data_IF_657018403702
#
_entry.id   IF_657018403702
#
_cell.length_a   1.000
_cell.length_b   1.000
_cell.length_c   1.000
_cell.angle_alpha   90.00
_cell.angle_beta   90.00
_cell.angle_gamma   90.00
#
_symmetry.space_group_name_H-M   'P 1'
#
loop_
_entity.id
_entity.type
_entity.pdbx_description
1 polymer ?
#
# COMPACT_ATOMS: atom_id res chain seq x y z
N UNK A 1 11.79 -2.74 13.52
CA UNK A 1 11.61 -4.06 12.88
C UNK A 1 12.26 -5.26 13.35
N UNK A 2 11.77 -5.82 14.39
CA UNK A 2 12.51 -7.24 14.82
C UNK A 2 13.12 -8.31 13.75
N UNK A 3 14.03 -9.51 14.43
CA UNK A 3 14.48 -9.82 13.45
C UNK A 3 13.91 -11.42 12.81
N UNK A 4 13.01 -11.37 13.56
CA UNK A 4 11.95 -12.36 13.60
C UNK A 4 10.98 -11.59 12.56
N UNK A 5 10.79 -10.89 12.41
CA UNK A 5 9.73 -9.92 11.46
C UNK A 5 10.47 -9.60 10.25
N UNK A 6 11.92 -10.28 10.04
CA UNK A 6 12.59 -9.78 9.02
C UNK A 6 12.66 -10.99 8.27
N UNK A 7 13.14 -11.59 9.00
CA UNK A 7 13.00 -13.32 8.55
C UNK A 7 11.56 -13.52 7.90
N UNK A 8 10.67 -13.34 8.38
CA UNK A 8 9.41 -13.29 8.35
C UNK A 8 8.92 -12.92 6.65
N UNK A 9 9.32 -11.89 6.57
CA UNK A 9 9.66 -10.56 5.43
C UNK A 9 10.31 -11.44 4.53
N UNK A 10 11.36 -11.77 4.49
CA UNK A 10 12.20 -12.38 3.61
C UNK A 10 11.24 -13.75 2.80
N UNK A 11 11.21 -14.74 3.73
CA UNK A 11 10.39 -15.99 3.56
C UNK A 11 9.34 -15.16 2.33
N UNK A 12 8.61 -14.60 3.14
CA UNK A 12 7.59 -14.35 2.01
C UNK A 12 7.93 -13.40 1.11
N UNK A 13 8.70 -12.50 0.65
CA UNK A 13 9.25 -12.46 -0.66
C UNK A 13 9.84 -13.39 -1.55
N UNK A 14 10.88 -14.67 -1.15
CA UNK A 14 10.68 -15.46 -1.74
C UNK A 14 9.81 -16.37 -2.27
N UNK A 15 9.02 -16.29 -1.66
CA UNK A 15 7.53 -17.42 -1.55
C UNK A 15 6.55 -16.47 -2.95
N UNK A 16 6.31 -15.14 -2.54
CA UNK A 16 5.44 -14.60 -3.38
C UNK A 16 6.02 -14.10 -4.87
N UNK A 17 7.44 -13.96 -4.65
CA UNK A 17 7.80 -12.78 -6.01
C UNK A 17 9.17 -13.78 -6.22
N UNK A 18 8.90 -15.20 -6.51
CA UNK A 18 10.41 -16.30 -7.10
C UNK A 18 11.01 -15.31 -8.30
N UNK A 19 11.60 -14.85 -8.41
CA UNK A 19 12.44 -14.33 -10.23
C UNK A 19 12.01 -13.12 -10.32
N UNK A 20 10.68 -12.66 -9.40
CA UNK A 20 10.69 -11.53 -10.03
C UNK A 20 11.39 -10.35 -10.23
N UNK A 21 12.05 -9.42 -11.24
CA UNK A 21 12.77 -8.25 -11.13
C UNK A 21 11.84 -7.05 -10.54
N UNK A 22 12.70 -6.26 -9.93
CA UNK A 22 12.10 -5.00 -9.36
C UNK A 22 11.41 -4.11 -10.31
N UNK A 23 10.31 -3.53 -10.24
CA UNK A 23 9.62 -3.05 -11.01
C UNK A 23 9.94 -2.07 -11.33
N UNK A 24 9.93 -1.05 -12.37
CA UNK A 24 9.93 -0.26 -12.96
C UNK A 24 9.27 0.63 -13.59
N UNK A 25 8.50 1.53 -12.26
CA UNK A 25 7.18 2.68 -12.71
C UNK A 25 6.94 4.24 -13.62
N UNK A 26 8.42 3.99 -13.94
CA UNK A 26 8.64 5.83 -14.78
C UNK A 26 7.18 5.35 -15.75
N UNK A 27 6.84 6.92 -15.89
CA UNK A 27 5.61 7.09 -16.78
C UNK A 27 4.36 6.37 -16.51
N UNK A 28 4.14 5.31 -15.21
CA UNK A 28 3.02 5.22 -15.06
C UNK A 28 2.54 5.29 -13.60
N UNK A 29 1.34 5.00 -13.81
CA UNK A 29 0.19 5.00 -12.73
C UNK A 29 0.27 4.07 -12.30
N UNK A 30 0.89 3.52 -10.87
CA UNK A 30 0.75 2.36 -9.31
C UNK A 30 -0.98 2.48 -8.96
N UNK A 31 -1.77 1.73 -8.65
CA UNK A 31 -2.49 1.24 -7.93
C UNK A 31 -2.49 0.60 -6.79
N UNK A 32 -1.73 0.69 -5.95
CA UNK A 32 -1.99 -0.07 -4.69
C UNK A 32 -3.56 -0.57 -4.29
N UNK A 33 -4.16 -2.06 -3.32
CA UNK A 33 -5.42 -2.24 -3.03
C UNK A 33 -4.73 -3.30 -2.08
N UNK A 34 -6.17 -2.55 -1.19
CA UNK A 34 -6.02 -3.92 0.15
C UNK A 34 -7.45 -3.77 0.70
N UNK A 35 -7.88 -5.24 1.15
CA UNK A 35 -8.94 -5.44 1.25
C UNK A 35 -9.79 -4.54 2.78
N UNK A 36 -8.78 -4.01 3.72
CA UNK A 36 -8.53 -3.46 4.52
C UNK A 36 -7.16 -2.73 5.12
N UNK A 37 -7.34 -1.43 5.77
CA UNK A 37 -6.52 -0.99 6.25
C UNK A 37 -7.01 -0.24 7.68
N UNK A 38 -5.78 -0.23 8.89
CA UNK A 38 -6.41 0.32 9.98
C UNK A 38 -5.38 1.54 10.31
N UNK A 39 -4.65 1.79 10.17
CA UNK A 39 -3.52 2.98 10.51
C UNK A 39 -3.40 3.32 9.21
N UNK A 40 -3.01 2.75 8.19
CA UNK A 40 -2.32 2.98 6.91
C UNK A 40 -0.98 3.36 6.59
N UNK A 41 -0.05 2.69 7.64
CA UNK A 41 1.13 2.76 7.79
C UNK A 41 1.70 2.18 6.63
N UNK A 42 1.17 0.79 6.67
CA UNK A 42 1.68 0.13 5.44
C UNK A 42 1.55 0.59 3.60
N UNK A 43 -0.15 1.19 3.58
CA UNK A 43 -0.09 1.92 2.63
C UNK A 43 0.94 3.10 2.19
N UNK A 44 1.04 3.86 3.00
CA UNK A 44 2.27 4.78 3.25
C UNK A 44 3.34 4.82 2.70
N UNK A 45 3.91 3.12 3.38
CA UNK A 45 5.16 2.57 2.81
C UNK A 45 5.05 1.82 1.38
N UNK A 46 4.08 1.00 1.26
CA UNK A 46 3.94 1.46 -0.40
C UNK A 46 3.80 2.89 -1.43
N UNK A 47 2.88 3.39 -0.62
CA UNK A 47 3.06 4.79 -2.03
C UNK A 47 4.88 5.26 -1.88
N UNK A 48 5.51 5.59 -0.71
CA UNK A 48 6.59 5.62 -0.83
C UNK A 48 7.74 5.50 -1.89
N UNK A 49 7.31 3.63 -1.76
CA UNK A 49 8.24 2.68 -2.53
C UNK A 49 7.79 2.60 -4.38
N UNK A 50 6.45 3.46 -4.73
CA UNK A 50 5.93 3.46 -6.19
C UNK A 50 6.43 4.56 -6.27
N UNK A 51 6.50 5.96 -5.28
CA UNK A 51 7.16 7.06 -6.18
C UNK A 51 8.27 7.20 -6.27
N UNK A 52 9.78 6.37 -5.05
CA UNK A 52 10.71 5.85 -5.39
C UNK A 52 11.00 5.31 -6.77
N UNK A 53 10.51 4.13 -6.94
CA UNK A 53 10.51 3.87 -8.59
C UNK A 53 10.16 4.37 -9.71
N UNK A 54 9.88 5.72 -9.64
CA UNK A 54 9.14 6.33 -10.33
C UNK A 54 8.05 6.30 -10.97
N UNK A 55 6.97 6.35 -10.42
CA UNK A 55 5.66 6.00 -10.93
C UNK A 55 4.96 7.79 -10.98
N UNK A 56 4.37 7.80 -11.32
CA UNK A 56 3.64 9.00 -12.35
C UNK A 56 2.87 9.65 -11.06
N UNK A 57 2.20 8.45 -11.24
CA UNK A 57 0.75 8.66 -10.07
C UNK A 57 0.52 7.20 -9.58
N UNK A 58 0.36 7.65 -7.97
CA UNK A 58 0.59 6.91 -7.43
C UNK A 58 -1.47 6.87 -6.39
N UNK A 59 -2.20 5.73 -6.93
CA UNK A 59 -3.55 5.60 -6.03
C UNK A 59 -3.82 4.53 -5.25
N UNK A 60 -4.54 4.83 -4.71
CA UNK A 60 -4.89 3.67 -3.48
C UNK A 60 -6.40 3.48 -3.04
N UNK A 61 -6.89 2.00 -3.30
CA UNK A 61 -8.29 1.43 -3.04
C UNK A 61 -8.28 0.48 -1.57
N UNK A 62 -8.97 1.10 -1.21
CA UNK A 62 -9.49 0.20 0.18
C UNK A 62 -10.70 -0.16 0.30
N UNK A 63 -11.39 -1.75 0.78
CA UNK A 63 -12.29 -2.13 1.10
C UNK A 63 -12.48 -1.48 2.60
N UNK A 64 -12.06 -2.23 3.17
CA UNK A 64 -12.80 -1.42 4.89
C UNK A 64 -11.43 -0.11 5.55
N UNK A 65 -11.84 0.87 5.70
CA UNK A 65 -10.76 1.90 6.51
C UNK A 65 -11.64 2.70 7.37
N UNK A 66 -11.20 3.20 8.62
CA UNK A 66 -11.45 4.19 9.31
C UNK A 66 -11.68 5.47 8.14
N UNK A 67 -11.95 6.26 8.61
CA UNK A 67 -12.14 8.03 8.11
C UNK A 67 -10.77 8.75 7.72
N UNK A 68 -10.62 8.39 9.01
CA UNK A 68 -9.16 9.32 9.92
C UNK A 68 -8.23 8.66 8.62
N UNK A 69 -7.79 7.35 8.46
CA UNK A 69 -6.57 6.60 7.37
C UNK A 69 -7.03 6.93 6.53
N UNK A 70 -8.15 6.81 5.78
CA UNK A 70 -8.39 7.13 4.10
C UNK A 70 -7.95 8.72 4.21
N UNK A 71 -8.15 9.97 5.08
CA UNK A 71 -8.03 11.23 5.17
C UNK A 71 -6.41 11.78 4.80
N UNK A 72 -5.93 10.50 5.54
CA UNK A 72 -4.08 10.40 5.97
C UNK A 72 -3.67 9.94 4.63
N UNK A 73 -4.26 9.01 3.73
CA UNK A 73 -3.66 8.41 2.69
C UNK A 73 -3.64 9.31 1.23
N UNK A 74 -4.86 10.28 1.31
CA UNK A 74 -5.27 11.43 0.70
C UNK A 74 -4.07 12.20 0.59
N UNK A 75 -3.70 12.51 1.85
CA UNK A 75 -2.66 13.54 1.77
C UNK A 75 -1.22 12.98 1.13
N UNK A 76 -1.12 11.48 0.73
CA UNK A 76 -0.14 11.26 0.40
C UNK A 76 -0.25 10.69 -1.50
N UNK A 77 -1.24 10.00 -1.30
CA UNK A 77 -1.49 9.66 -2.80
C UNK A 77 -2.34 10.94 -3.35
N UNK A 78 -2.12 10.64 -4.89
CA UNK A 78 -2.84 11.33 -5.46
C UNK A 78 -4.37 11.15 -5.73
N UNK A 79 -4.88 9.80 -5.51
CA UNK A 79 -6.20 9.66 -5.22
C UNK A 79 -6.18 8.24 -3.87
N UNK A 80 -7.66 8.77 -3.43
CA UNK A 80 -7.44 6.96 -2.13
C UNK A 80 -8.95 6.70 -2.29
N UNK A 81 -9.46 6.18 -2.40
CA UNK A 81 -10.81 5.23 -2.28
C UNK A 81 -11.06 4.80 -1.42
N UNK A 82 -12.10 4.57 -1.15
CA UNK A 82 -12.62 3.46 -0.02
C UNK A 82 -13.96 2.60 -0.18
N UNK A 83 -14.03 1.48 -0.55
CA UNK A 83 -15.30 0.85 -1.02
C UNK A 83 -16.73 0.47 -0.18
N UNK A 84 -16.18 0.61 1.26
CA UNK A 84 -17.32 0.05 2.60
C UNK A 84 -17.39 1.14 2.62
N UNK A 85 -18.83 2.20 2.64
CA UNK A 85 -19.19 3.04 3.31
C UNK A 85 -19.76 3.36 4.30
N UNK A 86 -19.99 2.31 5.15
CA UNK A 86 -20.44 2.05 6.42
C UNK A 86 -19.34 1.68 7.58
N UNK A 87 -19.75 1.99 8.35
CA UNK A 87 -18.78 2.34 9.79
C UNK A 87 -17.98 0.89 10.06
N UNK A 88 -16.43 0.89 10.23
CA UNK A 88 -16.49 -0.16 10.13
C UNK A 88 -15.93 -0.51 12.20
N UNK A 89 -16.97 -1.70 12.33
CA UNK A 89 -17.08 -1.56 13.91
C UNK A 89 -16.48 -2.84 14.35
N UNK A 90 -15.67 -2.27 14.83
CA UNK A 90 -14.49 -3.42 15.57
C UNK A 90 -14.72 -4.59 16.39
#
# INVERSE_FOLDING_TARGET
>A
MTERERAGLERRVALYLPGRPTLDLSGRTAVTVDDGVAMGGTMLATIGVARALGAERVLVAVGAAPHDSVARLRCSADEAVRLLGEPFVP
#
